data_IF_304648505015
#
_entry.id   IF_304648505015
#
_cell.length_a   1.000
_cell.length_b   1.000
_cell.length_c   1.000
_cell.angle_alpha   90.00
_cell.angle_beta   90.00
_cell.angle_gamma   90.00
#
_symmetry.space_group_name_H-M   'P 1'
#
loop_
_entity.id
_entity.type
_entity.pdbx_description
1 polymer ?
#
# COMPACT_ATOMS: atom_id res chain seq x y z
N UNK A 1 -14.12 13.23 -90.44
CA UNK A 1 -12.67 13.56 -89.60
C UNK A 1 -13.10 13.54 -87.88
N UNK A 2 -12.54 12.29 -87.07
CA UNK A 2 -12.96 11.95 -86.01
C UNK A 2 -11.82 12.87 -85.04
N UNK A 3 -11.82 13.43 -84.30
CA UNK A 3 -10.68 13.61 -83.48
C UNK A 3 -10.05 12.35 -82.15
N UNK A 4 -9.06 12.45 -81.89
CA UNK A 4 -8.61 11.18 -81.43
C UNK A 4 -8.81 11.39 -79.72
N UNK A 5 -9.26 9.99 -79.41
CA UNK A 5 -9.66 9.88 -77.77
C UNK A 5 -8.63 11.01 -76.69
N UNK A 6 -9.13 11.64 -76.26
CA UNK A 6 -8.32 11.97 -74.72
C UNK A 6 -7.93 11.24 -73.93
N UNK A 7 -6.86 10.99 -73.07
CA UNK A 7 -6.47 10.23 -72.29
C UNK A 7 -7.11 10.22 -70.77
N UNK A 8 -7.61 9.43 -70.74
CA UNK A 8 -8.47 9.92 -69.00
C UNK A 8 -7.63 9.64 -68.36
N UNK A 9 -6.72 10.75 -67.82
CA UNK A 9 -6.21 11.09 -66.45
C UNK A 9 -6.70 10.91 -65.21
N UNK A 10 -7.13 10.09 -64.92
CA UNK A 10 -7.78 9.51 -63.55
C UNK A 10 -6.71 9.53 -62.72
N UNK A 11 -6.09 10.63 -62.23
CA UNK A 11 -4.99 10.33 -60.90
C UNK A 11 -6.10 9.84 -60.11
N UNK A 12 -5.88 8.31 -59.19
CA UNK A 12 -6.32 8.05 -57.81
C UNK A 12 -5.64 9.28 -56.99
N UNK A 13 -7.09 10.05 -55.95
CA UNK A 13 -6.70 10.82 -54.92
C UNK A 13 -5.81 9.97 -53.96
N UNK A 14 -4.54 10.57 -53.52
CA UNK A 14 -4.08 9.79 -52.60
C UNK A 14 -5.00 10.35 -51.10
N UNK A 15 -5.04 8.91 -50.70
CA UNK A 15 -5.93 9.11 -49.48
C UNK A 15 -4.83 9.90 -48.30
N UNK A 16 -4.91 10.50 -47.69
CA UNK A 16 -4.25 11.45 -46.44
C UNK A 16 -3.62 10.75 -45.57
N UNK A 17 -4.22 8.92 -45.24
CA UNK A 17 -4.18 8.38 -43.96
C UNK A 17 -3.19 7.39 -43.98
N UNK A 18 -2.24 7.47 -44.95
CA UNK A 18 -0.94 6.64 -45.40
C UNK A 18 0.46 7.55 -44.47
N UNK A 19 0.64 6.97 -43.29
CA UNK A 19 2.07 7.92 -42.26
C UNK A 19 2.85 6.57 -42.68
N UNK A 20 4.19 7.13 -43.70
CA UNK A 20 5.08 5.33 -43.07
C UNK A 20 5.90 5.85 -42.10
N UNK A 21 5.57 4.86 -41.39
CA UNK A 21 6.43 4.54 -40.32
C UNK A 21 7.58 3.11 -40.67
N UNK A 22 8.42 3.67 -39.93
CA UNK A 22 9.15 2.39 -39.94
C UNK A 22 9.17 1.47 -38.99
N UNK A 23 8.12 1.52 -37.85
CA UNK A 23 7.97 0.68 -36.89
C UNK A 23 7.26 -0.27 -37.61
N UNK A 24 7.07 -1.86 -37.44
CA UNK A 24 6.30 -2.53 -37.73
C UNK A 24 5.55 -2.33 -37.48
N UNK A 25 3.83 -2.68 -37.99
CA UNK A 25 2.48 -2.53 -37.37
C UNK A 25 2.69 -3.82 -36.34
N UNK A 26 1.91 -2.80 -34.70
CA UNK A 26 2.15 -3.51 -33.80
C UNK A 26 0.66 -3.95 -33.65
N UNK A 27 0.29 -5.40 -34.00
CA UNK A 27 -1.51 -5.83 -33.70
C UNK A 27 -1.90 -4.86 -32.59
N UNK A 28 -2.06 -4.26 -32.56
CA UNK A 28 -3.16 -3.54 -31.68
C UNK A 28 -4.34 -4.72 -31.32
N UNK A 29 -4.19 -5.55 -30.75
CA UNK A 29 -5.46 -6.75 -30.03
C UNK A 29 -6.09 -5.05 -28.53
N UNK A 30 -6.13 -4.26 -29.18
CA UNK A 30 -7.08 -2.99 -28.37
C UNK A 30 -8.15 -3.67 -28.24
N UNK A 31 -8.25 -4.59 -27.17
CA UNK A 31 -9.65 -4.92 -26.22
C UNK A 31 -9.56 -3.34 -25.70
N UNK A 32 -10.34 -2.95 -26.54
CA UNK A 32 -10.96 -0.96 -25.81
C UNK A 32 -12.14 -1.50 -25.29
N UNK A 33 -11.69 -2.03 -23.42
CA UNK A 33 -12.91 -1.65 -22.64
C UNK A 33 -12.31 -0.99 -21.32
N UNK A 34 -11.64 0.25 -22.28
CA UNK A 34 -10.97 1.58 -20.81
C UNK A 34 -11.89 2.37 -20.29
N UNK A 35 -13.43 2.32 -20.74
CA UNK A 35 -14.33 3.14 -20.06
C UNK A 35 -15.03 2.52 -18.78
N UNK A 36 -13.65 2.16 -18.07
CA UNK A 36 -14.18 1.73 -16.62
C UNK A 36 -13.22 2.32 -15.52
N UNK A 37 -14.42 2.98 -15.49
CA UNK A 37 -14.01 4.54 -14.23
C UNK A 37 -13.08 4.87 -13.97
N UNK A 38 -12.11 5.97 -14.98
CA UNK A 38 -10.74 5.88 -14.46
C UNK A 38 -10.81 7.26 -13.55
N UNK A 39 -12.20 7.74 -13.29
CA UNK A 39 -12.04 8.63 -11.92
C UNK A 39 -12.34 8.00 -10.35
N UNK A 40 -12.09 6.42 -10.58
CA UNK A 40 -12.37 5.82 -9.60
C UNK A 40 -10.44 5.15 -9.12
N UNK A 41 -9.71 5.11 -10.08
CA UNK A 41 -8.69 5.00 -9.54
C UNK A 41 -7.51 6.14 -9.29
N UNK A 42 -7.91 6.34 -8.11
CA UNK A 42 -6.70 7.21 -7.15
C UNK A 42 -5.49 7.15 -6.97
N UNK A 43 -5.16 5.68 -7.86
CA UNK A 43 -3.46 5.50 -8.25
C UNK A 43 -3.34 4.72 -9.39
N UNK A 44 -4.36 4.53 -10.21
CA UNK A 44 -3.89 3.92 -10.96
C UNK A 44 -4.20 2.25 -10.98
N UNK A 45 -4.37 2.06 -10.18
CA UNK A 45 -4.87 0.48 -8.95
C UNK A 45 -6.22 0.42 -9.10
N UNK A 46 -6.40 -0.99 -8.96
CA UNK A 46 -7.59 -1.48 -8.91
C UNK A 46 -7.49 -1.36 -7.32
N UNK A 47 -9.23 -1.22 -6.88
CA UNK A 47 -9.85 -1.03 -5.64
C UNK A 47 -9.14 -2.11 -4.49
N UNK A 48 -9.30 -2.89 -5.11
CA UNK A 48 -8.65 -4.59 -4.35
C UNK A 48 -7.20 -4.36 -4.16
N UNK A 49 -6.45 -4.12 -5.28
CA UNK A 49 -4.91 -4.00 -4.74
C UNK A 49 -4.24 -2.97 -3.86
N UNK A 50 -5.40 -1.62 -4.21
CA UNK A 50 -5.26 -0.58 -3.51
C UNK A 50 -5.32 -0.81 -2.20
N UNK A 51 -6.81 -1.27 -1.24
CA UNK A 51 -6.53 -1.77 -0.27
C UNK A 51 -5.64 -2.77 0.46
N UNK A 52 -5.50 -3.82 -0.34
CA UNK A 52 -4.05 -4.34 -0.06
C UNK A 52 -2.72 -4.39 -0.15
N UNK A 53 -2.52 -3.20 -0.54
CA UNK A 53 -1.11 -2.26 -0.66
C UNK A 53 -1.71 -1.65 0.85
N UNK A 54 -2.27 -0.64 0.86
CA UNK A 54 -2.20 0.17 2.24
C UNK A 54 -2.07 -0.94 3.61
N UNK A 55 -2.50 -1.73 3.24
CA UNK A 55 -2.95 -2.58 4.69
C UNK A 55 -1.41 -3.26 4.91
N UNK A 56 -0.92 -3.67 3.88
CA UNK A 56 0.68 -4.52 3.88
C UNK A 56 1.58 -3.90 4.35
N UNK A 57 1.73 -2.07 3.51
CA UNK A 57 2.44 -1.27 4.16
C UNK A 57 2.11 -1.05 5.52
N UNK A 58 0.99 -0.10 6.15
CA UNK A 58 0.79 -0.15 7.19
C UNK A 58 1.37 -1.00 8.34
N UNK A 59 0.97 -2.82 8.13
CA UNK A 59 1.30 -3.59 8.88
C UNK A 59 3.10 -3.25 9.40
N UNK A 60 3.69 -3.13 8.30
CA UNK A 60 5.11 -3.30 7.83
C UNK A 60 5.62 -2.53 8.91
N UNK A 61 5.17 -1.05 8.79
CA UNK A 61 5.28 -0.32 9.08
C UNK A 61 5.17 0.09 11.10
N UNK A 62 4.05 -0.60 11.32
CA UNK A 62 3.20 -0.93 12.46
C UNK A 62 4.41 -1.71 13.18
N UNK A 63 4.80 -2.65 12.49
CA UNK A 63 6.01 -3.82 13.06
C UNK A 63 6.97 -3.38 13.22
N UNK A 64 8.01 -2.11 12.50
CA UNK A 64 8.87 -1.61 13.24
C UNK A 64 9.04 -0.95 14.04
N UNK A 65 7.59 0.05 14.18
CA UNK A 65 7.64 1.04 15.63
C UNK A 65 7.36 -0.33 16.60
N UNK A 66 6.45 -1.14 17.01
CA UNK A 66 6.50 -1.86 17.46
C UNK A 66 7.65 -2.52 18.23
N UNK A 67 8.49 -3.60 16.70
CA UNK A 67 9.37 -4.06 17.34
C UNK A 67 10.44 -3.12 17.90
N UNK A 68 10.66 -2.13 17.56
CA UNK A 68 11.26 -1.06 18.24
C UNK A 68 11.26 -0.45 19.93
N UNK A 69 9.87 -0.31 20.29
CA UNK A 69 9.43 0.15 20.72
C UNK A 69 9.58 -1.10 22.59
N UNK A 70 9.10 -2.11 21.56
CA UNK A 70 9.06 -3.63 22.39
C UNK A 70 10.65 -3.98 22.56
N UNK A 71 11.52 -4.10 22.00
CA UNK A 71 12.79 -4.23 21.98
C UNK A 71 13.61 -3.40 23.02
N UNK A 72 13.04 -2.41 23.26
CA UNK A 72 13.88 -0.99 24.02
C UNK A 72 13.22 -1.23 25.55
N UNK A 73 11.99 -1.76 25.93
CA UNK A 73 11.22 -2.17 26.99
C UNK A 73 12.05 -3.45 27.44
N UNK A 74 11.97 -4.41 26.70
CA UNK A 74 12.49 -5.44 27.08
C UNK A 74 13.74 -5.53 27.73
N UNK A 75 14.62 -4.54 26.63
CA UNK A 75 16.14 -4.69 26.99
C UNK A 75 16.47 -3.93 28.38
N UNK A 76 15.32 -2.72 28.67
CA UNK A 76 15.67 -2.00 30.32
C UNK A 76 14.95 -2.87 31.24
N UNK A 77 14.28 -3.67 30.86
CA UNK A 77 14.03 -4.42 32.11
C UNK A 77 14.76 -5.32 32.60
N UNK A 78 15.33 -6.52 31.35
CA UNK A 78 16.75 -6.94 31.63
C UNK A 78 17.74 -6.25 32.17
N UNK A 79 17.77 -4.79 32.19
CA UNK A 79 18.97 -4.24 33.08
C UNK A 79 18.47 -4.13 34.14
N UNK A 80 17.37 -3.72 34.55
CA UNK A 80 16.51 -3.58 35.61
C UNK A 80 16.95 -4.65 36.41
N UNK A 81 16.29 -5.90 36.42
CA UNK A 81 16.59 -7.09 36.57
C UNK A 81 17.98 -7.77 37.00
N UNK A 82 18.92 -7.12 35.99
CA UNK A 82 20.33 -7.96 36.59
C UNK A 82 21.19 -6.97 36.57
N UNK A 83 20.98 -5.40 37.18
CA UNK A 83 21.66 -4.60 37.75
C UNK A 83 22.22 -4.65 38.92
N UNK A 84 22.20 -5.74 39.67
CA UNK A 84 22.54 -6.30 40.70
C UNK A 84 23.78 -7.51 40.55
N UNK A 85 23.94 -7.81 39.25
CA UNK A 85 24.66 -9.42 38.97
C UNK A 85 25.12 -9.25 37.65
N UNK A 86 26.21 -8.45 37.53
CA UNK A 86 26.95 -8.18 36.89
C UNK A 86 28.27 -9.44 36.77
N UNK A 87 28.54 -9.74 35.61
CA UNK A 87 29.52 -10.29 35.33
C UNK A 87 30.52 -10.53 35.47
N UNK A 88 31.56 -11.00 35.85
CA UNK A 88 33.27 -10.99 36.59
C UNK A 88 33.81 -11.28 35.84
N UNK A 89 33.43 -12.74 34.96
CA UNK A 89 33.91 -13.28 34.17
C UNK A 89 34.14 -13.18 32.71
N UNK A 90 35.16 -13.80 31.95
CA UNK A 90 34.69 -12.64 29.93
C UNK A 90 33.84 -13.84 29.47
N UNK A 91 33.85 -15.34 29.76
CA UNK A 91 32.60 -16.05 29.75
C UNK A 91 31.15 -15.75 29.74
N UNK A 92 31.12 -15.10 31.18
CA UNK A 92 30.02 -14.21 31.86
C UNK A 92 29.36 -13.36 31.09
N UNK A 93 30.24 -12.57 30.65
CA UNK A 93 29.97 -11.34 29.78
C UNK A 93 29.73 -11.60 28.62
N UNK A 94 29.53 -12.38 27.80
CA UNK A 94 29.22 -13.41 26.60
C UNK A 94 28.17 -13.60 26.74
N UNK A 95 27.23 -14.50 27.68
CA UNK A 95 26.34 -15.04 27.90
C UNK A 95 25.43 -13.92 28.82
N UNK A 96 25.70 -12.88 29.04
CA UNK A 96 24.86 -11.79 29.35
C UNK A 96 24.12 -11.01 28.31
N UNK A 97 25.07 -10.93 27.36
CA UNK A 97 25.00 -10.28 26.24
C UNK A 97 23.99 -11.17 25.17
N UNK A 98 24.29 -12.54 25.01
CA UNK A 98 23.29 -13.27 24.14
C UNK A 98 22.30 -13.20 25.02
N UNK A 99 22.03 -13.51 26.70
CA UNK A 99 20.30 -13.37 26.73
C UNK A 99 19.91 -12.18 26.58
N UNK A 100 20.45 -11.18 26.59
CA UNK A 100 20.09 -9.75 26.75
C UNK A 100 19.07 -9.81 25.05
N UNK A 101 19.77 -10.08 24.15
CA UNK A 101 19.56 -9.82 22.55
C UNK A 101 18.39 -10.47 22.57
N UNK A 102 18.71 -11.79 23.02
CA UNK A 102 16.74 -12.77 22.79
C UNK A 102 16.21 -12.55 23.41
N UNK A 103 16.04 -11.73 24.69
CA UNK A 103 15.08 -11.23 25.78
C UNK A 103 14.41 -9.65 24.51
N UNK A 104 15.43 -9.04 24.25
CA UNK A 104 15.38 -7.48 23.57
C UNK A 104 14.41 -8.05 22.26
N UNK A 105 14.77 -9.11 21.39
CA UNK A 105 13.87 -9.99 20.20
C UNK A 105 13.21 -10.04 20.43
N UNK A 106 12.96 -11.26 21.26
CA UNK A 106 11.29 -11.84 21.43
C UNK A 106 10.19 -10.36 22.15
N UNK A 107 10.83 -9.64 23.18
CA UNK A 107 10.26 -8.50 23.13
C UNK A 107 9.86 -7.93 21.93
N UNK A 108 10.66 -7.51 21.40
CA UNK A 108 10.68 -6.62 19.87
C UNK A 108 9.48 -7.65 19.06
N UNK A 109 9.62 -8.82 18.62
CA UNK A 109 8.77 -9.57 17.76
C UNK A 109 7.31 -9.53 18.20
N UNK A 110 7.12 -9.62 19.99
CA UNK A 110 5.67 -10.12 20.23
C UNK A 110 5.17 -8.54 20.53
N UNK A 111 5.51 -7.81 20.48
CA UNK A 111 4.82 -6.09 20.75
C UNK A 111 4.68 -5.47 19.33
N UNK A 112 5.77 -5.94 18.27
CA UNK A 112 5.96 -5.66 17.05
C UNK A 112 4.49 -6.30 16.10
N UNK A 113 4.13 -7.56 16.22
CA UNK A 113 2.73 -8.15 15.64
C UNK A 113 1.44 -7.42 16.09
N UNK A 114 1.78 -7.27 17.67
CA UNK A 114 0.61 -6.59 18.21
C UNK A 114 0.58 -5.25 17.58
N UNK A 115 1.51 -4.40 17.40
CA UNK A 115 1.17 -3.15 16.48
C UNK A 115 0.64 -3.14 14.98
N UNK A 116 1.79 -4.48 13.77
CA UNK A 116 1.43 -4.47 12.98
C UNK A 116 -0.18 -5.26 12.77
N UNK A 117 -0.82 -5.78 13.64
CA UNK A 117 -2.25 -6.01 13.89
C UNK A 117 -3.24 -4.73 13.71
N UNK A 118 -2.60 -3.76 14.71
CA UNK A 118 -3.69 -2.66 14.95
C UNK A 118 -3.35 -1.68 13.66
N UNK A 119 -2.02 -1.53 13.32
CA UNK A 119 -2.12 -0.69 12.07
C UNK A 119 -2.55 -0.87 10.88
N UNK A 120 -1.92 -2.24 10.41
CA UNK A 120 -3.08 -3.17 9.41
C UNK A 120 -4.37 -3.39 9.34
N UNK A 121 -4.80 -3.76 10.24
CA UNK A 121 -6.60 -3.36 10.95
C UNK A 121 -7.10 -1.98 10.14
N UNK A 122 -6.22 -1.27 11.06
CA UNK A 122 -6.56 0.10 10.48
C UNK A 122 -6.70 0.61 9.67
N UNK A 123 -5.63 0.50 8.60
CA UNK A 123 -5.57 0.47 7.36
C UNK A 123 -6.70 -0.36 6.10
N UNK A 124 -7.13 -1.10 6.60
CA UNK A 124 -8.03 -2.08 5.73
C UNK A 124 -9.50 -1.47 6.02
N UNK A 125 -9.37 -1.19 7.52
CA UNK A 125 -10.96 -0.10 8.06
C UNK A 125 -11.24 0.96 7.10
N UNK A 126 -9.50 2.01 7.14
CA UNK A 126 -10.09 3.19 6.66
C UNK A 126 -10.13 2.61 4.61
N UNK A 127 -9.13 2.04 4.38
CA UNK A 127 -9.50 1.17 3.02
C UNK A 127 -10.81 0.73 2.38
N UNK A 128 -11.45 0.53 3.44
CA UNK A 128 -13.36 -0.61 3.12
C UNK A 128 -14.18 0.62 3.14
N UNK A 129 -13.86 1.67 4.17
CA UNK A 129 -14.86 2.47 4.16
C UNK A 129 -15.18 3.94 3.26
N UNK A 130 -13.91 3.80 2.86
CA UNK A 130 -13.21 4.70 1.43
C UNK A 130 -13.92 4.43 0.22
N UNK A 131 -13.90 3.01 0.11
CA UNK A 131 -14.05 1.75 -0.76
C UNK A 131 -15.97 2.06 -1.31
N UNK A 132 -16.14 1.53 0.40
CA UNK A 132 -17.96 1.66 0.28
C UNK A 132 -18.60 2.78 -0.33
N UNK A 133 -17.73 4.05 0.27
CA UNK A 133 -18.26 5.59 0.17
C UNK A 133 -18.27 5.92 -1.47
N UNK A 134 -17.18 5.61 -1.77
CA UNK A 134 -16.83 5.49 -3.25
C UNK A 134 -17.64 5.22 -4.14
N UNK A 135 -18.39 4.32 -3.65
CA UNK A 135 -19.44 3.14 -4.61
C UNK A 135 -21.03 3.95 -4.12
N UNK A 136 -21.14 4.79 -2.99
CA UNK A 136 -22.39 5.50 -2.69
C UNK A 136 -22.83 6.47 -3.29
N UNK A 137 -21.60 7.36 -3.59
CA UNK A 137 -21.31 8.23 -4.35
C UNK A 137 -21.27 8.32 -5.70
N UNK A 138 -20.94 7.23 -6.70
CA UNK A 138 -19.82 6.60 -7.54
C UNK A 138 -18.86 8.21 -8.11
N UNK A 139 -18.31 8.56 -7.18
CA UNK A 139 -17.50 9.65 -7.49
C UNK A 139 -16.25 9.51 -6.48
N UNK A 140 -15.02 9.94 -7.07
CA UNK A 140 -13.61 9.76 -6.29
C UNK A 140 -13.55 11.01 -5.29
N UNK A 141 -13.82 11.62 -4.67
CA UNK A 141 -13.81 12.80 -4.27
C UNK A 141 -12.80 13.33 -3.01
N UNK A 142 -12.15 14.30 -2.49
CA UNK A 142 -11.17 14.38 -1.16
C UNK A 142 -12.41 14.15 0.25
N UNK A 143 -13.17 14.47 -0.38
CA UNK A 143 -14.32 14.48 1.38
C UNK A 143 -14.81 13.02 1.61
N UNK A 144 -14.84 12.70 0.61
CA UNK A 144 -15.04 11.11 0.83
C UNK A 144 -13.46 10.11 1.96
N UNK A 145 -12.56 9.98 1.22
CA UNK A 145 -11.71 10.09 2.18
C UNK A 145 -11.18 10.46 3.52
N UNK A 146 -12.01 11.92 3.45
CA UNK A 146 -12.33 12.80 4.85
C UNK A 146 -12.92 11.96 5.51
N UNK A 147 -14.38 11.89 5.32
CA UNK A 147 -15.23 11.09 6.04
C UNK A 147 -15.09 9.95 6.62
N UNK A 148 -14.52 8.99 5.57
CA UNK A 148 -13.56 7.98 5.99
C UNK A 148 -12.82 7.72 7.01
N UNK A 149 -11.63 8.78 6.85
CA UNK A 149 -10.80 9.14 8.01
C UNK A 149 -11.47 9.53 10.00
N UNK A 150 -12.45 10.31 9.13
CA UNK A 150 -12.88 10.23 11.18
C UNK A 150 -13.78 9.83 11.25
N UNK A 151 -14.26 8.94 10.37
CA UNK A 151 -15.65 7.62 10.42
C UNK A 151 -14.36 6.37 11.12
N UNK A 152 -13.06 6.40 10.76
CA UNK A 152 -12.65 5.19 10.82
C UNK A 152 -11.83 5.52 12.10
N UNK A 153 -11.55 6.85 12.66
CA UNK A 153 -11.14 7.22 14.00
C UNK A 153 -11.94 7.62 14.75
N UNK A 154 -13.26 7.39 14.52
CA UNK A 154 -14.03 7.21 15.59
C UNK A 154 -14.40 5.59 15.92
N UNK A 155 -14.64 4.83 15.17
CA UNK A 155 -14.64 3.69 15.28
C UNK A 155 -13.18 3.33 16.32
N UNK A 156 -11.88 3.34 16.17
CA UNK A 156 -10.90 3.52 16.59
C UNK A 156 -10.92 3.67 18.53
N UNK A 157 -11.44 5.19 18.37
CA UNK A 157 -11.54 5.31 19.59
C UNK A 157 -12.57 4.86 20.45
N UNK A 158 -13.64 4.44 19.89
CA UNK A 158 -14.66 3.55 20.80
C UNK A 158 -13.68 2.19 21.00
N UNK A 159 -13.21 1.92 20.17
CA UNK A 159 -12.57 0.20 20.70
C UNK A 159 -11.17 0.34 21.28
N UNK A 160 -10.52 1.55 21.59
CA UNK A 160 -9.25 1.77 22.28
C UNK A 160 -10.14 2.56 23.64
N UNK A 161 -10.96 3.14 24.14
CA UNK A 161 -11.65 3.29 25.23
C UNK A 161 -12.14 2.07 26.46
N UNK A 162 -12.50 1.29 25.66
CA UNK A 162 -13.02 -0.51 26.39
C UNK A 162 -11.27 -1.11 27.05
N UNK A 163 -10.46 -0.40 26.91
CA UNK A 163 -8.77 -0.82 27.00
C UNK A 163 -8.40 -0.20 28.35
N UNK A 164 -9.37 0.42 28.94
CA UNK A 164 -9.36 1.33 30.33
C UNK A 164 -9.95 1.07 31.46
N UNK A 165 -9.85 0.05 32.01
CA UNK A 165 -9.30 -0.75 33.07
C UNK A 165 -8.80 -2.30 33.38
#
# INVERSE_FOLDING_TARGET
MSAPPTPNTHIPSLDNNISFTTVPPIEENVKENNNVDRSMLRAGLDKQSRIILMSTIGSLWGFGIGAFIGGRQSGLQYLAENAHKLPTTVQGWYFYHKTKNYKMMLGGVKKGIRYAGRTGGLCLLYGTLEAGLDEVKGQADVVNSVTAGVATGTIFSILSTKRLF
#
